data_IF_692804728430
#
_entry.id   IF_692804728430
#
_cell.length_a   1.000
_cell.length_b   1.000
_cell.length_c   1.000
_cell.angle_alpha   90.00
_cell.angle_beta   90.00
_cell.angle_gamma   90.00
#
_symmetry.space_group_name_H-M   'P 1'
#
loop_
_entity.id
_entity.type
_entity.pdbx_description
1 polymer ?
#
# COMPACT_ATOMS: atom_id res chain seq x y z
N UNK A 1 25.18 -9.30 -22.93
CA UNK A 1 25.89 -9.60 -22.11
C UNK A 1 25.68 -9.34 -20.78
N UNK A 2 25.71 -9.82 -20.24
CA UNK A 2 24.88 -10.02 -18.71
C UNK A 2 25.94 -9.35 -17.60
N UNK A 3 25.85 -8.34 -17.42
CA UNK A 3 26.84 -7.38 -16.30
C UNK A 3 26.42 -8.01 -15.31
N UNK A 4 27.66 -8.81 -14.52
CA UNK A 4 27.09 -9.35 -13.03
C UNK A 4 27.73 -8.19 -12.12
N UNK A 5 27.34 -7.84 -11.58
CA UNK A 5 27.93 -6.66 -10.46
C UNK A 5 28.56 -7.46 -9.30
N UNK A 6 30.21 -7.45 -8.46
CA UNK A 6 31.07 -8.35 -7.77
C UNK A 6 30.14 -8.55 -6.15
N UNK A 7 28.92 -7.68 -5.81
CA UNK A 7 28.09 -7.64 -5.06
C UNK A 7 27.10 -8.94 -4.66
N UNK A 8 26.83 -9.35 -5.48
CA UNK A 8 25.47 -9.94 -5.78
C UNK A 8 24.36 -9.50 -5.83
N UNK A 9 23.81 -7.97 -5.67
CA UNK A 9 22.95 -7.27 -5.80
C UNK A 9 22.42 -7.19 -7.45
N UNK A 10 21.77 -7.99 -7.86
CA UNK A 10 21.29 -7.96 -8.86
C UNK A 10 19.73 -8.48 -8.35
N UNK A 11 19.94 -7.09 -7.51
CA UNK A 11 18.33 -6.78 -6.22
C UNK A 11 18.06 -6.14 -7.02
N UNK A 12 16.78 -6.40 -7.36
CA UNK A 12 15.38 -6.17 -7.72
C UNK A 12 15.03 -5.78 -6.29
N UNK A 13 15.39 -4.46 -6.15
CA UNK A 13 14.97 -3.17 -5.03
C UNK A 13 13.90 -3.07 -4.56
N UNK A 14 13.65 -4.23 -3.47
CA UNK A 14 12.36 -4.58 -2.88
C UNK A 14 11.95 -3.38 -1.59
N UNK A 15 10.85 -2.64 -2.43
CA UNK A 15 10.56 -1.27 -1.14
C UNK A 15 9.21 -1.80 -0.61
N UNK A 16 9.22 -1.41 0.79
CA UNK A 16 7.83 -1.22 1.35
C UNK A 16 7.21 -0.55 1.06
N UNK A 17 5.57 -0.92 0.83
CA UNK A 17 4.59 -0.49 0.41
C UNK A 17 3.24 -0.52 0.64
N UNK A 18 2.17 0.54 1.38
CA UNK A 18 1.20 0.74 2.49
C UNK A 18 0.34 0.88 1.21
N UNK A 19 -1.21 0.02 1.41
CA UNK A 19 -2.38 0.15 0.96
C UNK A 19 -3.18 0.74 1.78
N UNK A 20 -3.83 2.05 1.66
CA UNK A 20 -4.49 2.38 2.60
C UNK A 20 -5.96 1.59 2.40
N UNK A 21 -6.45 1.26 3.88
CA UNK A 21 -7.89 1.07 3.60
C UNK A 21 -8.94 0.96 4.47
N UNK A 22 -10.03 0.63 4.64
CA UNK A 22 -11.41 0.30 5.61
C UNK A 22 -11.28 -0.63 6.31
N UNK A 23 -11.58 -0.93 7.50
CA UNK A 23 -11.31 -2.02 8.40
C UNK A 23 -12.66 -3.24 7.92
N UNK A 24 -13.62 -2.94 7.35
CA UNK A 24 -14.42 -3.91 6.22
C UNK A 24 -13.26 -4.14 5.19
N UNK A 25 -13.06 -3.67 4.46
CA UNK A 25 -11.96 -3.83 3.42
C UNK A 25 -10.63 -4.48 3.62
N UNK A 26 -9.88 -4.48 4.79
CA UNK A 26 -8.90 -4.83 5.65
C UNK A 26 -9.31 -6.30 5.56
N UNK A 27 -10.57 -6.68 5.93
CA UNK A 27 -11.28 -7.98 6.21
C UNK A 27 -10.99 -8.58 5.07
N UNK A 28 -11.40 -8.26 4.16
CA UNK A 28 -11.79 -8.82 2.92
C UNK A 28 -10.24 -9.30 2.21
N UNK A 29 -9.85 -8.16 1.93
CA UNK A 29 -8.53 -8.69 2.09
C UNK A 29 -7.51 -9.49 2.65
N UNK A 30 -7.99 -9.48 4.16
CA UNK A 30 -7.08 -10.76 4.67
C UNK A 30 -7.91 -11.86 4.65
N UNK A 31 -9.07 -12.08 3.99
CA UNK A 31 -9.33 -13.55 3.51
C UNK A 31 -9.12 -13.95 1.80
N UNK A 32 -9.28 -12.78 1.42
CA UNK A 32 -8.95 -13.05 -0.16
C UNK A 32 -7.75 -13.15 -0.80
N UNK A 33 -6.85 -12.81 0.49
CA UNK A 33 -5.17 -12.65 0.06
C UNK A 33 -5.17 -11.79 -1.03
N UNK A 34 -5.76 -11.07 -1.53
CA UNK A 34 -5.86 -9.89 -2.89
C UNK A 34 -6.11 -8.75 -2.36
N UNK A 35 -5.12 -7.86 -3.48
CA UNK A 35 -5.67 -6.59 -3.51
C UNK A 35 -6.53 -6.38 -4.89
N UNK A 36 -7.92 -5.85 -4.59
CA UNK A 36 -8.64 -5.33 -5.91
C UNK A 36 -7.97 -4.46 -6.71
N UNK A 37 -7.92 -4.15 -8.06
CA UNK A 37 -7.44 -2.80 -8.85
C UNK A 37 -8.42 -1.97 -8.42
N UNK A 38 -8.13 -0.76 -8.53
CA UNK A 38 -8.65 0.67 -8.65
C UNK A 38 -8.77 0.98 -10.09
N UNK A 39 -10.16 1.16 -10.19
CA UNK A 39 -10.13 1.96 -11.77
C UNK A 39 -9.61 3.07 -11.88
N UNK A 40 -8.77 3.40 -12.84
CA UNK A 40 -7.72 4.75 -13.15
C UNK A 40 -7.11 5.14 -14.23
N UNK A 41 -6.31 5.50 -14.64
CA UNK A 41 -5.51 5.52 -15.42
C UNK A 41 -4.07 6.09 -15.15
N UNK A 42 -2.82 4.92 -14.94
CA UNK A 42 -3.17 3.77 -15.23
C UNK A 42 -4.27 2.88 -13.82
N UNK A 43 -4.63 1.48 -14.76
CA UNK A 43 -5.10 0.66 -14.19
C UNK A 43 -4.34 0.01 -12.93
N UNK A 44 -4.63 0.22 -11.52
CA UNK A 44 -3.78 -0.68 -10.62
C UNK A 44 -4.10 -0.25 -9.43
N UNK A 45 -3.46 -1.13 -8.48
CA UNK A 45 -3.11 -0.73 -7.37
C UNK A 45 -2.68 0.67 -6.51
N UNK A 46 -3.28 1.76 -5.92
CA UNK A 46 -3.09 2.81 -5.17
C UNK A 46 -2.09 2.47 -3.72
N UNK A 47 -1.01 2.64 -3.97
CA UNK A 47 -0.09 2.80 -2.78
C UNK A 47 0.49 3.75 -2.44
N UNK A 48 1.12 3.71 -0.89
CA UNK A 48 1.97 4.78 -0.13
C UNK A 48 3.30 4.15 0.08
N UNK A 49 4.51 4.60 -0.95
CA UNK A 49 5.91 4.35 -0.90
C UNK A 49 6.74 4.83 0.45
N UNK A 50 7.55 3.92 0.82
CA UNK A 50 8.78 3.87 1.76
C UNK A 50 9.52 5.43 1.91
N UNK A 51 9.21 6.15 2.75
CA UNK A 51 8.90 6.45 4.08
C UNK A 51 7.70 6.90 4.07
N UNK A 52 6.93 6.46 5.00
CA UNK A 52 5.46 6.74 4.96
C UNK A 52 5.33 7.52 5.99
N UNK A 53 3.90 8.64 6.11
CA UNK A 53 3.30 9.53 6.38
C UNK A 53 2.45 8.87 7.54
N UNK A 54 2.09 9.66 8.89
CA UNK A 54 0.97 9.28 9.70
C UNK A 54 -0.16 9.04 9.17
N UNK A 55 -0.59 7.88 9.11
CA UNK A 55 -2.01 7.11 8.72
C UNK A 55 -3.38 7.90 8.77
N UNK A 56 -2.89 8.59 10.05
CA UNK A 56 -4.31 9.51 10.31
C UNK A 56 -4.69 10.55 9.41
N UNK A 57 -3.82 10.85 9.21
CA UNK A 57 -3.66 12.04 7.79
C UNK A 57 -3.37 11.75 5.97
N UNK A 58 -3.59 10.48 5.87
CA UNK A 58 -3.89 9.70 4.53
C UNK A 58 -5.45 10.04 3.83
N UNK A 59 -6.02 10.03 4.56
CA UNK A 59 -7.37 10.54 4.19
C UNK A 59 -7.20 11.90 3.85
N UNK A 60 -7.28 12.82 4.64
CA UNK A 60 -6.89 14.31 3.95
C UNK A 60 -5.48 14.34 2.89
N UNK A 61 -5.17 14.14 3.00
CA UNK A 61 -3.41 14.35 2.40
C UNK A 61 -3.15 13.58 0.84
N UNK A 62 -4.14 12.27 0.75
CA UNK A 62 -4.12 11.58 -0.39
C UNK A 62 -5.38 10.75 -0.38
N UNK A 63 -6.48 11.43 0.11
CA UNK A 63 -7.86 11.18 -0.43
C UNK A 63 -7.91 9.39 0.17
N UNK A 64 -7.30 8.97 0.59
CA UNK A 64 -7.90 7.32 1.63
C UNK A 64 -9.13 7.01 1.93
N UNK A 65 -9.43 5.95 1.48
CA UNK A 65 -10.64 5.51 1.84
C UNK A 65 -11.25 5.05 3.38
N UNK A 66 -11.37 6.31 3.98
CA UNK A 66 -11.50 6.02 5.36
C UNK A 66 -9.79 6.37 5.77
N UNK A 67 -9.36 6.43 6.83
CA UNK A 67 -8.49 6.32 7.99
C UNK A 67 -8.17 5.48 8.78
N UNK A 68 -6.85 5.18 9.13
CA UNK A 68 -6.66 4.11 10.35
C UNK A 68 -6.38 2.88 10.12
N UNK A 69 -7.07 2.14 9.20
CA UNK A 69 -6.61 1.12 8.67
C UNK A 69 -5.67 0.21 7.34
N UNK A 70 -4.33 -0.44 7.28
CA UNK A 70 -3.97 -0.53 6.45
C UNK A 70 -2.80 -1.93 5.92
N UNK A 71 -2.29 -2.16 4.73
CA UNK A 71 -1.63 -3.13 4.47
C UNK A 71 -0.40 -2.62 4.30
N UNK A 72 0.58 -3.19 4.85
CA UNK A 72 2.30 -3.43 4.21
C UNK A 72 2.36 -4.16 3.72
N UNK A 73 2.91 -4.71 2.26
CA UNK A 73 3.85 -5.40 1.98
C UNK A 73 5.01 -5.16 1.02
N UNK A 74 6.02 -5.86 0.52
CA UNK A 74 6.93 -5.70 -0.19
C UNK A 74 6.54 -5.86 -1.53
N UNK A 75 7.09 -4.62 -2.60
CA UNK A 75 7.08 -5.11 -4.25
C UNK A 75 8.52 -4.41 -4.51
N UNK A 76 8.74 -5.28 -5.80
CA UNK A 76 10.10 -4.53 -6.50
C UNK A 76 9.73 -3.07 -7.08
N UNK A 77 10.51 -2.32 -6.80
CA UNK A 77 10.37 -0.80 -7.08
C UNK A 77 10.51 -0.36 -8.36
N UNK A 78 11.01 -1.14 -9.52
CA UNK A 78 10.67 -1.27 -10.97
C UNK A 78 9.24 -1.54 -10.92
N UNK A 79 8.63 -2.21 -10.59
CA UNK A 79 6.95 -1.90 -10.70
C UNK A 79 6.08 -0.80 -10.00
N UNK A 80 6.68 -0.33 -9.87
CA UNK A 80 5.83 0.94 -8.94
C UNK A 80 5.85 2.37 -10.26
N UNK A 81 4.55 2.85 -10.50
CA UNK A 81 4.58 4.07 -11.38
C UNK A 81 4.19 5.34 -10.31
N UNK A 82 5.24 6.21 -10.02
CA UNK A 82 5.44 7.04 -9.06
C UNK A 82 3.81 7.92 -9.45
N UNK A 83 3.17 8.60 -8.76
CA UNK A 83 2.26 9.14 -8.69
C UNK A 83 2.20 10.34 -7.69
N UNK A 84 1.97 11.92 -7.89
CA UNK A 84 1.91 13.13 -7.24
C UNK A 84 0.81 13.42 -6.59
N UNK A 85 0.12 12.48 -5.90
CA UNK A 85 -1.38 12.54 -5.19
C UNK A 85 -0.62 13.29 -4.06
N UNK A 86 -0.97 14.59 -3.55
CA UNK A 86 -0.73 15.02 -2.46
C UNK A 86 0.85 15.04 -2.00
N UNK A 87 1.12 15.88 -0.95
CA UNK A 87 2.47 15.91 -0.24
C UNK A 87 3.33 14.30 -0.18
N UNK A 88 2.72 13.28 -0.07
CA UNK A 88 3.15 11.89 0.04
C UNK A 88 3.76 11.65 -1.07
N UNK A 89 4.64 10.75 -0.77
CA UNK A 89 5.28 9.39 -1.65
C UNK A 89 4.25 8.49 -2.17
N UNK A 90 3.07 8.54 -3.11
CA UNK A 90 2.28 7.81 -3.54
C UNK A 90 2.97 7.00 -5.08
N UNK A 91 2.37 5.46 -4.92
CA UNK A 91 2.57 5.68 -6.22
C UNK A 91 1.54 4.36 -6.68
N UNK A 92 1.64 3.73 -7.78
CA UNK A 92 0.86 2.94 -8.22
C UNK A 92 1.28 1.49 -9.09
N UNK A 93 0.89 0.20 -8.15
CA UNK A 93 1.11 -0.89 -8.92
C UNK A 93 0.32 -1.43 -9.86
N UNK A 94 0.89 -0.96 -11.35
CA UNK A 94 -0.14 -0.96 -12.64
C UNK A 94 -0.19 -2.49 -12.86
N UNK A 95 -1.63 -2.77 -12.76
CA UNK A 95 -2.23 -4.40 -13.05
C UNK A 95 -3.78 -4.21 -13.23
N UNK A 96 -3.97 -5.25 -14.01
CA UNK A 96 -5.37 -5.41 -14.69
C UNK A 96 -6.12 -6.60 -13.68
N UNK A 97 -5.50 -7.34 -13.25
CA UNK A 97 -5.76 -8.39 -12.09
C UNK A 97 -5.67 -8.13 -10.95
N UNK A 98 -6.41 -8.28 -10.12
CA UNK A 98 -6.64 -8.18 -8.19
C UNK A 98 -5.10 -8.85 -7.61
N UNK A 99 -4.42 -7.95 -7.11
CA UNK A 99 -2.93 -8.24 -6.59
C UNK A 99 -2.82 -9.16 -5.48
N UNK A 100 -2.57 -10.54 -5.98
CA UNK A 100 -1.78 -11.15 -4.91
C UNK A 100 -1.08 -11.17 -3.77
N UNK A 101 -1.64 -11.32 -2.54
CA UNK A 101 -0.64 -10.44 -1.13
C UNK A 101 0.52 -12.14 -1.11
N UNK A 102 -0.18 -12.97 -1.21
CA UNK A 102 0.61 -14.53 -1.18
C UNK A 102 2.21 -14.35 -1.29
N UNK A 103 3.08 -14.72 -0.71
CA UNK A 103 4.52 -14.29 -0.57
C UNK A 103 4.94 -13.17 -0.05
N UNK A 104 4.16 -12.08 -0.04
CA UNK A 104 5.00 -10.70 -0.04
C UNK A 104 4.87 -9.60 1.41
N UNK A 105 5.42 -11.10 2.15
CA UNK A 105 5.98 -10.24 3.39
C UNK A 105 4.66 -9.49 4.24
N UNK A 106 3.65 -10.00 4.01
CA UNK A 106 2.39 -8.79 4.35
C UNK A 106 2.16 -8.36 5.76
N UNK A 107 1.91 -7.44 6.07
CA UNK A 107 1.73 -6.90 7.62
C UNK A 107 0.80 -6.00 7.46
N UNK A 108 -0.93 -6.50 8.18
CA UNK A 108 -1.97 -6.07 8.50
C UNK A 108 -2.22 -5.45 9.22
N UNK A 109 -2.62 -3.75 9.20
CA UNK A 109 -2.93 -2.89 10.82
C UNK A 109 -4.03 -2.50 10.45
N UNK A 110 -4.98 -3.07 12.04
CA UNK A 110 -5.86 -2.22 12.31
C UNK A 110 -6.22 -1.13 12.45
N UNK A 111 -7.30 0.22 12.71
CA UNK A 111 -7.39 1.07 13.28
C UNK A 111 -7.96 0.03 15.04
N UNK A 112 -7.27 0.92 15.49
CA UNK A 112 -7.26 0.03 17.16
C UNK A 112 -8.84 0.39 17.72
N UNK A 113 -9.33 -0.18 18.42
CA UNK A 113 -10.85 -0.10 18.86
C UNK A 113 -10.84 0.95 20.20
N UNK A 114 -9.75 1.31 20.66
CA UNK A 114 -9.19 2.30 21.45
C UNK A 114 -9.23 3.61 20.92
N UNK A 115 -8.82 3.68 19.69
CA UNK A 115 -8.54 4.80 18.79
C UNK A 115 -9.94 5.35 18.01
N UNK A 116 -10.82 4.47 18.23
CA UNK A 116 -11.92 4.62 17.30
C UNK A 116 -13.55 5.37 18.46
N UNK A 117 -13.13 4.78 19.71
CA UNK A 117 -14.00 4.94 20.77
C UNK A 117 -13.65 6.91 21.25
N UNK A 118 -12.53 6.93 21.39
CA UNK A 118 -12.15 8.52 21.94
C UNK A 118 -12.24 9.50 20.52
N UNK A 119 -12.88 8.93 19.56
CA UNK A 119 -13.11 9.97 18.38
C UNK A 119 -14.40 10.30 18.73
N UNK A 120 -15.38 9.35 19.38
CA UNK A 120 -16.70 9.81 19.57
C UNK A 120 -17.27 10.56 20.60
N UNK A 121 -16.21 11.40 21.19
CA UNK A 121 -16.42 12.14 22.12
C UNK A 121 -15.67 13.80 22.18
N UNK A 122 -16.42 14.24 21.19
CA UNK A 122 -16.12 15.34 20.75
C UNK A 122 -17.23 16.62 20.03
#
# INVERSE_FOLDING_TARGET
MSWIDPWGLTANEMVSVRHHTSLEGLEGIKRDQAIEVARGNPIGVHVEVAPFGDPKTAKNEIGAFRGGSYVEFEVPKDTLVKTHIGPRNTAIIPTEQPLSLSNRNVVFKKESWWSRLTKSCK
#
